data_IF_852579249303
#
_entry.id   IF_852579249303
#
_cell.length_a   1.000
_cell.length_b   1.000
_cell.length_c   1.000
_cell.angle_alpha   90.00
_cell.angle_beta   90.00
_cell.angle_gamma   90.00
#
_symmetry.space_group_name_H-M   'P 1'
#
loop_
_entity.id
_entity.type
_entity.pdbx_description
1 polymer ?
2 water ?
#
# COMPACT_ATOMS: atom_id res chain seq x y z
N UNK A 8 -27.02 -9.29 9.11
CA UNK A 8 -26.13 -9.99 10.04
C UNK A 8 -24.88 -10.47 9.30
N UNK A 9 -25.03 -11.55 8.53
CA UNK A 9 -23.95 -12.01 7.68
C UNK A 9 -23.66 -11.01 6.57
N UNK A 10 -24.69 -10.28 6.13
CA UNK A 10 -24.48 -9.23 5.14
C UNK A 10 -23.55 -8.14 5.67
N UNK A 11 -23.70 -7.79 6.95
CA UNK A 11 -22.85 -6.74 7.51
C UNK A 11 -21.39 -7.17 7.57
N UNK A 12 -21.13 -8.48 7.70
CA UNK A 12 -19.76 -8.97 7.57
C UNK A 12 -19.23 -8.74 6.16
N UNK A 13 -20.02 -9.12 5.15
CA UNK A 13 -19.60 -8.94 3.76
C UNK A 13 -19.40 -7.46 3.44
N UNK A 14 -20.28 -6.60 3.96
CA UNK A 14 -20.14 -5.16 3.76
C UNK A 14 -18.88 -4.63 4.44
N UNK A 15 -18.64 -5.04 5.68
CA UNK A 15 -17.45 -4.61 6.39
C UNK A 15 -16.16 -5.01 5.68
N UNK A 16 -16.12 -6.24 5.14
CA UNK A 16 -14.91 -6.66 4.43
C UNK A 16 -14.75 -5.87 3.14
N UNK A 17 -15.85 -5.65 2.42
CA UNK A 17 -15.78 -4.88 1.18
C UNK A 17 -15.28 -3.47 1.43
N UNK A 18 -15.76 -2.83 2.50
CA UNK A 18 -15.32 -1.47 2.79
C UNK A 18 -13.83 -1.43 3.11
N UNK A 19 -13.37 -2.35 3.96
CA UNK A 19 -11.98 -2.28 4.39
C UNK A 19 -11.02 -2.70 3.28
N UNK A 20 -11.43 -3.64 2.43
CA UNK A 20 -10.60 -4.01 1.28
C UNK A 20 -10.50 -2.84 0.30
N UNK A 21 -11.63 -2.17 0.05
CA UNK A 21 -11.61 -0.99 -0.82
C UNK A 21 -10.69 0.08 -0.27
N UNK A 22 -10.75 0.32 1.05
CA UNK A 22 -9.87 1.30 1.66
C UNK A 22 -8.41 0.87 1.56
N UNK A 23 -8.14 -0.43 1.67
CA UNK A 23 -6.76 -0.89 1.54
C UNK A 23 -6.26 -0.67 0.12
N UNK A 24 -7.12 -0.90 -0.87
CA UNK A 24 -6.76 -0.68 -2.27
C UNK A 24 -6.41 0.78 -2.48
N UNK A 25 -7.26 1.67 -1.97
CA UNK A 25 -7.00 3.11 -2.06
C UNK A 25 -5.67 3.48 -1.41
N UNK A 26 -5.36 2.88 -0.26
CA UNK A 26 -4.12 3.18 0.44
C UNK A 26 -2.91 2.75 -0.37
N UNK A 27 -2.96 1.57 -0.98
CA UNK A 27 -1.87 1.15 -1.86
C UNK A 27 -1.69 2.16 -2.99
N UNK A 28 -2.80 2.60 -3.60
CA UNK A 28 -2.67 3.56 -4.69
C UNK A 28 -2.02 4.85 -4.20
N UNK A 29 -2.36 5.27 -2.98
CA UNK A 29 -1.74 6.46 -2.39
C UNK A 29 -0.23 6.27 -2.22
N UNK A 30 0.19 5.09 -1.74
CA UNK A 30 1.61 4.82 -1.58
C UNK A 30 2.31 4.82 -2.94
N UNK A 31 1.70 4.17 -3.94
CA UNK A 31 2.35 4.10 -5.25
C UNK A 31 2.43 5.49 -5.89
N UNK A 32 1.37 6.29 -5.74
CA UNK A 32 1.41 7.65 -6.28
C UNK A 32 2.48 8.49 -5.60
N UNK A 33 2.72 8.26 -4.30
CA UNK A 33 3.80 8.96 -3.61
C UNK A 33 5.16 8.57 -4.20
N UNK A 34 5.38 7.28 -4.39
CA UNK A 34 6.59 6.82 -5.04
C UNK A 34 6.77 7.46 -6.41
N UNK A 35 5.70 7.55 -7.20
CA UNK A 35 5.82 8.13 -8.54
C UNK A 35 6.25 9.59 -8.46
N UNK A 36 5.62 10.34 -7.56
CA UNK A 36 5.94 11.75 -7.38
C UNK A 36 7.37 11.94 -6.88
N UNK A 37 7.76 11.17 -5.85
CA UNK A 37 9.12 11.20 -5.34
C UNK A 37 10.12 10.97 -6.47
N UNK A 38 9.87 9.93 -7.28
CA UNK A 38 10.74 9.62 -8.41
C UNK A 38 10.93 10.81 -9.35
N UNK A 39 9.85 11.52 -9.66
CA UNK A 39 9.97 12.65 -10.59
C UNK A 39 10.79 13.79 -9.99
N UNK A 40 10.72 14.01 -8.67
CA UNK A 40 11.54 15.06 -8.06
C UNK A 40 13.02 14.71 -8.13
N UNK A 41 13.35 13.43 -7.93
CA UNK A 41 14.73 12.99 -8.02
C UNK A 41 15.24 13.11 -9.44
N UNK A 42 14.39 12.79 -10.42
CA UNK A 42 14.76 12.97 -11.82
C UNK A 42 14.96 14.45 -12.15
N UNK A 43 14.01 15.30 -11.73
CA UNK A 43 14.08 16.72 -12.08
C UNK A 43 15.32 17.38 -11.51
N UNK A 44 15.69 17.04 -10.27
CA UNK A 44 16.79 17.75 -9.63
C UNK A 44 18.15 17.44 -10.25
N UNK A 45 18.26 16.36 -11.04
CA UNK A 45 19.47 16.08 -11.81
C UNK A 45 19.30 16.31 -13.30
N UNK A 46 18.23 16.97 -13.73
CA UNK A 46 17.93 17.11 -15.15
C UNK A 46 18.78 18.21 -15.77
N UNK A 47 19.18 17.99 -17.03
CA UNK A 47 19.98 18.98 -17.74
C UNK A 47 19.13 20.02 -18.46
N UNK A 48 17.82 19.78 -18.59
CA UNK A 48 16.94 20.70 -19.29
C UNK A 48 16.44 21.84 -18.40
N UNK A 49 16.48 21.68 -17.08
CA UNK A 49 15.88 22.63 -16.16
C UNK A 49 16.91 23.64 -15.65
N UNK A 50 16.43 24.85 -15.35
CA UNK A 50 17.32 25.88 -14.83
C UNK A 50 17.55 25.68 -13.32
N UNK A 51 18.46 26.50 -12.78
CA UNK A 51 18.92 26.28 -11.41
C UNK A 51 17.81 26.49 -10.39
N UNK A 52 17.00 27.54 -10.58
CA UNK A 52 15.85 27.74 -9.70
C UNK A 52 14.97 26.50 -9.66
N UNK A 53 14.65 25.95 -10.84
CA UNK A 53 13.73 24.81 -10.89
C UNK A 53 14.35 23.56 -10.27
N UNK A 54 15.63 23.29 -10.54
CA UNK A 54 16.27 22.14 -9.93
C UNK A 54 16.36 22.29 -8.41
N UNK A 55 16.59 23.52 -7.94
CA UNK A 55 16.65 23.74 -6.50
C UNK A 55 15.31 23.48 -5.85
N UNK A 56 14.22 23.89 -6.51
CA UNK A 56 12.90 23.63 -5.96
C UNK A 56 12.64 22.13 -5.92
N UNK A 57 13.13 21.40 -6.93
CA UNK A 57 12.92 19.96 -6.98
C UNK A 57 13.72 19.24 -5.90
N UNK A 58 14.93 19.71 -5.63
CA UNK A 58 15.73 19.14 -4.55
C UNK A 58 15.05 19.35 -3.19
N UNK A 59 14.54 20.56 -2.94
CA UNK A 59 13.75 20.80 -1.73
C UNK A 59 12.57 19.86 -1.66
N UNK A 60 11.85 19.69 -2.77
CA UNK A 60 10.66 18.84 -2.75
C UNK A 60 11.03 17.38 -2.52
N UNK A 61 12.13 16.92 -3.11
CA UNK A 61 12.55 15.54 -2.88
C UNK A 61 12.90 15.31 -1.42
N UNK A 62 13.40 16.34 -0.73
CA UNK A 62 13.75 16.22 0.68
C UNK A 62 12.55 16.24 1.60
N UNK A 63 11.36 16.57 1.11
CA UNK A 63 10.19 16.67 1.97
C UNK A 63 9.47 15.33 2.13
N UNK A 64 9.82 14.33 1.34
CA UNK A 64 9.24 13.00 1.52
C UNK A 64 9.85 12.33 2.75
N UNK A 65 9.01 11.74 3.61
CA UNK A 65 9.48 11.18 4.87
C UNK A 65 9.25 9.68 4.95
N UNK A 66 10.16 9.00 5.64
CA UNK A 66 9.95 7.60 6.00
C UNK A 66 8.78 7.46 6.96
N UNK A 67 8.57 8.45 7.83
CA UNK A 67 7.41 8.45 8.71
C UNK A 67 6.11 8.36 7.92
N UNK A 68 6.00 9.13 6.83
CA UNK A 68 4.79 9.12 6.02
C UNK A 68 4.58 7.76 5.36
N UNK A 69 5.66 7.16 4.86
CA UNK A 69 5.56 5.82 4.29
C UNK A 69 5.13 4.81 5.35
N UNK A 70 5.68 4.93 6.56
CA UNK A 70 5.34 3.98 7.61
C UNK A 70 3.91 4.18 8.08
N UNK A 71 3.45 5.43 8.14
CA UNK A 71 2.05 5.72 8.46
C UNK A 71 1.12 5.08 7.44
N UNK A 72 1.40 5.28 6.15
CA UNK A 72 0.57 4.66 5.11
C UNK A 72 0.58 3.14 5.22
N UNK A 73 1.72 2.54 5.59
CA UNK A 73 1.73 1.08 5.73
C UNK A 73 0.95 0.64 6.96
N UNK A 74 1.00 1.41 8.04
CA UNK A 74 0.17 1.05 9.19
C UNK A 74 -1.31 1.17 8.86
N UNK A 75 -1.69 2.21 8.10
CA UNK A 75 -3.07 2.34 7.64
C UNK A 75 -3.46 1.12 6.80
N UNK A 76 -2.59 0.73 5.87
CA UNK A 76 -2.86 -0.45 5.04
C UNK A 76 -3.01 -1.71 5.89
N UNK A 77 -2.07 -1.97 6.80
CA UNK A 77 -2.15 -3.13 7.67
C UNK A 77 -3.46 -3.13 8.46
N UNK A 78 -3.79 -1.99 9.06
CA UNK A 78 -5.00 -1.93 9.89
C UNK A 78 -6.25 -2.27 9.08
N UNK A 79 -6.36 -1.74 7.85
CA UNK A 79 -7.52 -2.07 7.03
C UNK A 79 -7.59 -3.57 6.76
N UNK A 80 -6.45 -4.20 6.47
CA UNK A 80 -6.46 -5.63 6.19
C UNK A 80 -6.72 -6.43 7.47
N UNK A 81 -6.20 -5.97 8.61
CA UNK A 81 -6.40 -6.71 9.85
C UNK A 81 -7.87 -6.70 10.26
N UNK A 82 -8.56 -5.57 10.05
CA UNK A 82 -10.00 -5.53 10.26
C UNK A 82 -10.72 -6.45 9.27
N UNK A 83 -10.26 -6.47 8.02
CA UNK A 83 -10.85 -7.35 7.01
C UNK A 83 -10.75 -8.81 7.46
N UNK A 84 -9.58 -9.20 7.97
CA UNK A 84 -9.35 -10.59 8.37
C UNK A 84 -10.21 -10.94 9.58
N UNK A 85 -10.26 -10.04 10.58
CA UNK A 85 -11.09 -10.31 11.75
C UNK A 85 -12.55 -10.50 11.36
N UNK A 86 -13.05 -9.65 10.46
CA UNK A 86 -14.43 -9.75 10.02
C UNK A 86 -14.64 -10.99 9.16
N UNK A 87 -13.71 -11.27 8.25
CA UNK A 87 -13.87 -12.43 7.38
C UNK A 87 -13.75 -13.75 8.13
N UNK A 88 -13.22 -13.76 9.35
CA UNK A 88 -13.16 -15.01 10.09
C UNK A 88 -14.54 -15.54 10.44
N UNK A 89 -15.59 -14.72 10.28
CA UNK A 89 -16.98 -15.15 10.46
C UNK A 89 -17.56 -15.81 9.21
N UNK A 90 -16.85 -15.75 8.08
CA UNK A 90 -17.36 -16.35 6.84
C UNK A 90 -17.39 -17.87 6.95
N UNK A 91 -18.44 -18.49 6.39
CA UNK A 91 -18.63 -19.92 6.50
C UNK A 91 -18.75 -20.64 5.16
N UNK A 92 -19.09 -19.94 4.07
CA UNK A 92 -19.34 -20.59 2.79
C UNK A 92 -18.05 -20.73 1.98
N UNK A 93 -18.14 -21.46 0.87
CA UNK A 93 -16.93 -21.96 0.23
C UNK A 93 -16.15 -20.83 -0.46
N UNK A 94 -16.86 -19.88 -1.07
CA UNK A 94 -16.20 -18.80 -1.78
C UNK A 94 -15.65 -17.74 -0.83
N UNK A 95 -16.42 -17.35 0.19
CA UNK A 95 -15.95 -16.29 1.07
C UNK A 95 -14.91 -16.78 2.08
N UNK A 96 -14.86 -18.08 2.38
CA UNK A 96 -13.73 -18.56 3.16
C UNK A 96 -12.44 -18.49 2.34
N UNK A 97 -12.54 -18.65 1.02
CA UNK A 97 -11.37 -18.47 0.17
C UNK A 97 -10.89 -17.02 0.21
N UNK A 98 -11.82 -16.07 0.17
CA UNK A 98 -11.44 -14.66 0.35
C UNK A 98 -10.73 -14.45 1.68
N UNK A 99 -11.25 -15.04 2.75
CA UNK A 99 -10.58 -14.92 4.04
C UNK A 99 -9.15 -15.46 3.98
N UNK A 100 -8.95 -16.59 3.30
CA UNK A 100 -7.61 -17.15 3.22
C UNK A 100 -6.67 -16.22 2.46
N UNK A 101 -7.14 -15.60 1.38
CA UNK A 101 -6.29 -14.67 0.65
C UNK A 101 -5.92 -13.46 1.51
N UNK A 102 -6.89 -12.95 2.27
CA UNK A 102 -6.64 -11.79 3.11
C UNK A 102 -5.61 -12.10 4.20
N UNK A 103 -5.66 -13.29 4.79
CA UNK A 103 -4.65 -13.64 5.78
C UNK A 103 -3.26 -13.72 5.15
N UNK A 104 -3.18 -14.24 3.92
CA UNK A 104 -1.90 -14.26 3.22
C UNK A 104 -1.39 -12.84 3.00
N UNK A 105 -2.30 -11.93 2.65
CA UNK A 105 -1.91 -10.55 2.39
C UNK A 105 -1.48 -9.85 3.67
N UNK A 106 -2.20 -10.10 4.77
CA UNK A 106 -1.78 -9.57 6.06
C UNK A 106 -0.33 -9.94 6.37
N UNK A 107 0.02 -11.21 6.20
CA UNK A 107 1.39 -11.64 6.49
C UNK A 107 2.40 -10.95 5.58
N UNK A 108 2.06 -10.79 4.30
CA UNK A 108 2.96 -10.09 3.37
C UNK A 108 3.17 -8.64 3.79
N UNK A 109 2.10 -7.97 4.24
CA UNK A 109 2.24 -6.57 4.66
C UNK A 109 3.23 -6.46 5.81
N UNK A 110 3.18 -7.42 6.74
CA UNK A 110 4.12 -7.39 7.85
C UNK A 110 5.55 -7.56 7.36
N UNK A 111 5.75 -8.40 6.34
CA UNK A 111 7.08 -8.58 5.77
C UNK A 111 7.59 -7.30 5.12
N UNK A 112 6.70 -6.58 4.43
CA UNK A 112 7.08 -5.32 3.81
C UNK A 112 7.41 -4.26 4.85
N UNK A 113 6.65 -4.20 5.95
CA UNK A 113 6.93 -3.22 6.99
C UNK A 113 8.30 -3.49 7.60
N UNK A 114 8.67 -4.77 7.70
CA UNK A 114 10.00 -5.14 8.17
C UNK A 114 11.07 -4.77 7.16
N UNK A 115 10.79 -4.95 5.86
CA UNK A 115 11.75 -4.57 4.82
C UNK A 115 12.00 -3.07 4.83
N UNK A 116 10.95 -2.27 5.04
CA UNK A 116 11.09 -0.82 5.08
C UNK A 116 11.98 -0.40 6.24
N UNK A 117 11.91 -1.12 7.36
CA UNK A 117 12.71 -0.75 8.53
C UNK A 117 14.20 -0.93 8.27
N UNK A 118 14.59 -1.96 7.51
CA UNK A 118 16.00 -2.26 7.29
C UNK A 118 16.63 -1.43 6.16
N UNK A 119 15.97 -0.37 5.70
CA UNK A 119 16.47 0.47 4.61
C UNK A 119 16.61 1.90 5.12
N UNK A 120 17.85 2.36 5.27
CA UNK A 120 18.07 3.74 5.71
C UNK A 120 17.62 4.74 4.65
N UNK A 121 17.84 4.42 3.38
CA UNK A 121 17.54 5.34 2.29
C UNK A 121 16.07 5.24 1.90
N UNK A 122 15.37 6.38 1.92
CA UNK A 122 13.92 6.38 1.71
C UNK A 122 13.56 5.88 0.32
N UNK A 123 14.24 6.37 -0.72
CA UNK A 123 13.93 5.91 -2.06
C UNK A 123 14.16 4.40 -2.19
N UNK A 124 15.22 3.90 -1.55
CA UNK A 124 15.47 2.46 -1.56
C UNK A 124 14.36 1.71 -0.83
N UNK A 125 13.80 2.30 0.22
CA UNK A 125 12.69 1.66 0.93
C UNK A 125 11.48 1.51 0.02
N UNK A 126 11.12 2.57 -0.69
CA UNK A 126 10.05 2.49 -1.69
C UNK A 126 10.36 1.43 -2.73
N UNK A 127 11.58 1.45 -3.29
CA UNK A 127 11.95 0.47 -4.31
C UNK A 127 11.82 -0.96 -3.79
N UNK A 128 12.07 -1.18 -2.51
CA UNK A 128 11.92 -2.52 -1.95
C UNK A 128 10.48 -3.03 -1.95
N UNK A 129 9.47 -2.16 -2.00
CA UNK A 129 8.10 -2.62 -1.79
C UNK A 129 7.16 -2.36 -2.95
N UNK A 130 7.60 -1.65 -4.00
CA UNK A 130 6.64 -1.21 -5.02
C UNK A 130 6.05 -2.40 -5.79
N UNK A 131 6.89 -3.36 -6.20
CA UNK A 131 6.35 -4.52 -6.91
C UNK A 131 5.35 -5.27 -6.05
N UNK A 132 5.69 -5.49 -4.77
CA UNK A 132 4.81 -6.26 -3.88
C UNK A 132 3.46 -5.58 -3.69
N UNK A 133 3.44 -4.25 -3.51
CA UNK A 133 2.15 -3.64 -3.27
C UNK A 133 1.32 -3.58 -4.54
N UNK A 134 1.95 -3.47 -5.70
CA UNK A 134 1.18 -3.47 -6.94
C UNK A 134 0.51 -4.83 -7.14
N UNK A 135 1.23 -5.91 -6.84
CA UNK A 135 0.63 -7.24 -6.93
C UNK A 135 -0.47 -7.42 -5.87
N UNK A 136 -0.21 -6.93 -4.66
CA UNK A 136 -1.18 -7.00 -3.58
C UNK A 136 -2.48 -6.28 -3.94
N UNK A 137 -2.39 -5.10 -4.56
CA UNK A 137 -3.61 -4.41 -4.97
C UNK A 137 -4.42 -5.26 -5.94
N UNK A 138 -3.74 -5.94 -6.87
CA UNK A 138 -4.44 -6.83 -7.80
C UNK A 138 -5.10 -7.99 -7.05
N UNK A 139 -4.39 -8.58 -6.08
CA UNK A 139 -4.98 -9.66 -5.30
C UNK A 139 -6.19 -9.18 -4.50
N UNK A 140 -6.11 -7.97 -3.93
CA UNK A 140 -7.26 -7.42 -3.23
C UNK A 140 -8.44 -7.19 -4.17
N UNK A 141 -8.16 -6.84 -5.43
CA UNK A 141 -9.24 -6.70 -6.41
C UNK A 141 -9.91 -8.05 -6.67
N UNK A 142 -9.12 -9.12 -6.71
CA UNK A 142 -9.69 -10.47 -6.81
C UNK A 142 -10.59 -10.77 -5.62
N UNK A 143 -10.14 -10.42 -4.41
CA UNK A 143 -10.95 -10.64 -3.21
C UNK A 143 -12.31 -9.99 -3.36
N UNK A 144 -12.33 -8.75 -3.85
CA UNK A 144 -13.59 -8.05 -4.03
C UNK A 144 -14.53 -8.79 -4.97
N UNK A 145 -13.98 -9.42 -6.01
CA UNK A 145 -14.83 -10.18 -6.92
C UNK A 145 -15.34 -11.47 -6.31
N UNK A 146 -14.52 -12.12 -5.48
CA UNK A 146 -14.86 -13.41 -4.90
C UNK A 146 -16.07 -13.31 -3.98
N UNK A 147 -16.29 -12.15 -3.37
CA UNK A 147 -17.38 -11.99 -2.41
C UNK A 147 -18.53 -11.13 -2.93
N UNK A 148 -18.30 -10.28 -3.93
CA UNK A 148 -19.37 -9.43 -4.45
C UNK A 148 -19.58 -9.66 -5.94
#
# INVERSE_FOLDING_TARGET
GSTGSSNRYQSYLEGVKYNVDSAIQTITKIYNTYTLFSTKLTQMYSTRLDNFAKAKAKEEAAKFTKEDLEKNFKTLLNYIQVSVKTAANFVYINDTHAKRKLENIEAEIKTLIAKIKEQSNLYEAYKAIVTSILLMRDSLKEVQGIID
#
